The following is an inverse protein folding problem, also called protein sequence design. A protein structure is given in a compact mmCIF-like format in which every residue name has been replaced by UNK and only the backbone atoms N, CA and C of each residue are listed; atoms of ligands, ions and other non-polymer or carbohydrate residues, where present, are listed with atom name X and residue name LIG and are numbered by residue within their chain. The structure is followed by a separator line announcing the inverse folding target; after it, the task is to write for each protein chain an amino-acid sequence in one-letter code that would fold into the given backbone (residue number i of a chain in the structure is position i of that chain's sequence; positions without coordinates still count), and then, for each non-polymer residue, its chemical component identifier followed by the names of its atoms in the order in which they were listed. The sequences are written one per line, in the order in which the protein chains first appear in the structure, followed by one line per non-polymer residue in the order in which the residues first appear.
data_IF_301342422227
#
_entry.id   IF_301342422227
#
_cell.length_a   1.000
_cell.length_b   1.000
_cell.length_c   1.000
_cell.angle_alpha   90.00
_cell.angle_beta   90.00
_cell.angle_gamma   90.00
#
_symmetry.space_group_name_H-M   'P 1'
#
loop_
_entity.id
_entity.type
_entity.pdbx_description
1 polymer ?
#
# COMPACT_ATOMS: atom_id res chain seq x y z
N UNK A 1 6.57 6.29 17.72
CA UNK A 1 6.80 6.57 16.37
C UNK A 1 5.84 7.81 16.35
N UNK A 2 5.93 9.00 15.84
CA UNK A 2 5.39 10.37 16.00
C UNK A 2 4.52 10.28 14.51
N UNK A 3 3.51 11.04 14.61
CA UNK A 3 2.06 10.20 14.03
C UNK A 3 1.94 11.24 12.38
N UNK A 4 3.16 12.54 12.37
CA UNK A 4 2.91 12.93 11.10
C UNK A 4 4.39 12.78 10.32
N UNK A 5 5.37 12.14 11.49
CA UNK A 5 6.39 11.15 10.68
C UNK A 5 6.40 10.05 9.88
N UNK A 6 5.32 9.17 10.68
CA UNK A 6 4.18 8.38 10.24
C UNK A 6 3.61 8.02 9.07
N UNK A 7 2.87 9.16 8.98
CA UNK A 7 2.26 9.67 7.55
C UNK A 7 2.88 10.05 6.48
N UNK A 8 3.91 10.17 7.03
CA UNK A 8 5.45 10.96 5.56
C UNK A 8 5.63 9.57 4.88
N UNK A 9 6.09 9.02 6.01
CA UNK A 9 6.67 7.78 5.66
C UNK A 9 6.05 6.88 4.79
N UNK A 10 4.27 6.67 5.12
CA UNK A 10 3.70 6.20 4.34
C UNK A 10 3.09 6.72 2.74
N UNK A 11 3.27 7.75 2.69
CA UNK A 11 3.24 8.68 1.79
C UNK A 11 4.26 8.22 0.68
N UNK A 12 5.67 8.38 1.11
CA UNK A 12 6.51 7.94 0.10
C UNK A 12 6.80 6.36 -0.27
N UNK A 13 6.42 5.88 1.05
CA UNK A 13 6.21 4.50 0.31
C UNK A 13 5.35 4.15 -0.45
N UNK A 14 4.12 4.67 -0.35
CA UNK A 14 3.39 4.45 -1.39
C UNK A 14 3.59 5.13 -2.63
N UNK A 15 4.06 6.46 -2.57
CA UNK A 15 4.66 7.09 -3.86
C UNK A 15 5.82 6.15 -4.92
N UNK A 16 6.76 5.16 -3.86
CA UNK A 16 7.76 4.23 -4.29
C UNK A 16 7.32 3.53 -5.04
N UNK A 17 5.93 2.92 -4.73
CA UNK A 17 4.87 1.46 -4.90
C UNK A 17 4.26 2.16 -6.71
N UNK A 18 3.95 3.19 -6.91
CA UNK A 18 3.25 3.86 -7.89
C UNK A 18 4.52 4.19 -8.71
N UNK A 19 5.80 4.87 -8.55
CA UNK A 19 6.53 4.82 -9.57
C UNK A 19 7.42 3.55 -10.12
N UNK A 20 7.20 2.48 -9.22
CA UNK A 20 8.04 1.51 -9.61
C UNK A 20 7.09 0.71 -10.37
N UNK A 21 5.66 0.63 -10.23
CA UNK A 21 4.34 -0.25 -10.44
C UNK A 21 4.53 -1.32 -9.97
N UNK A 22 5.21 -1.33 -8.97
CA UNK A 22 4.54 -2.30 -7.80
C UNK A 22 3.38 -3.21 -7.33
N UNK A 23 3.31 -4.35 -7.61
CA UNK A 23 1.54 -5.18 -7.54
C UNK A 23 1.54 -4.68 -5.72
N UNK A 24 0.67 -4.13 -5.94
CA UNK A 24 -0.14 -4.15 -4.35
C UNK A 24 -1.19 -5.30 -3.89
N UNK A 25 -1.25 -6.31 -5.16
CA UNK A 25 -2.37 -7.19 -4.99
C UNK A 25 -1.22 -8.36 -5.06
N UNK A 26 -1.16 -9.01 -3.74
CA UNK A 26 -0.04 -9.82 -3.10
C UNK A 26 0.90 -9.96 -3.31
N UNK A 27 1.61 -9.07 -2.53
CA UNK A 27 3.31 -8.60 -2.52
C UNK A 27 3.90 -9.73 -2.28
N UNK A 28 5.27 -9.80 -2.96
CA UNK A 28 6.02 -11.05 -3.03
C UNK A 28 7.21 -10.42 -1.65
N UNK A 29 7.40 -11.59 -0.87
CA UNK A 29 8.43 -11.88 0.58
C UNK A 29 9.61 -10.68 -0.06
N UNK A 30 10.49 -10.55 -1.06
CA UNK A 30 11.41 -9.83 -2.19
C UNK A 30 10.73 -8.36 -2.17
N UNK A 31 9.42 -8.18 -2.02
CA UNK A 31 8.93 -6.89 -2.32
C UNK A 31 8.67 -6.08 -1.07
N UNK A 32 8.44 -6.84 -0.19
CA UNK A 32 8.18 -6.74 1.65
C UNK A 32 9.64 -6.20 1.58
N UNK A 33 10.28 -7.30 1.95
CA UNK A 33 11.66 -7.02 2.45
C UNK A 33 12.40 -5.79 1.82
N UNK A 34 12.13 -5.03 -0.07
CA UNK A 34 12.82 -3.84 -0.60
C UNK A 34 11.94 -2.79 0.15
N UNK A 35 10.76 -2.66 0.67
CA UNK A 35 9.81 -1.71 1.16
C UNK A 35 10.32 -1.69 2.21
N UNK A 36 10.90 -2.58 3.54
CA UNK A 36 10.88 -2.57 4.72
C UNK A 36 12.64 -1.85 4.98
N UNK A 37 13.15 -2.42 3.99
CA UNK A 37 14.71 -1.40 3.85
C UNK A 37 14.69 0.20 3.33
N UNK A 38 13.62 0.36 2.60
CA UNK A 38 13.63 1.36 2.12
C UNK A 38 12.86 2.09 3.16
N UNK A 39 11.92 1.45 4.07
CA UNK A 39 11.26 2.18 5.74
C UNK A 39 12.41 2.70 6.35
N UNK A 40 13.38 1.98 7.02
CA UNK A 40 14.61 2.07 7.49
C UNK A 40 15.52 3.00 6.52
N UNK A 41 15.31 3.41 5.26
CA UNK A 41 16.60 4.40 4.89
C UNK A 41 15.80 5.52 5.14
N UNK A 42 13.67 5.78 5.33
CA UNK A 42 14.13 6.81 5.50
C UNK A 42 14.02 7.36 7.30
N UNK A 43 14.39 6.49 8.32
CA UNK A 43 14.55 6.63 9.28
C UNK A 43 13.94 5.97 10.41
N UNK A 44 12.99 4.93 9.81
CA UNK A 44 11.82 4.11 10.35
C UNK A 44 12.84 3.49 11.27
N UNK A 45 12.60 2.89 12.46
CA UNK A 45 12.81 2.01 13.43
C UNK A 45 12.82 0.44 12.88
N UNK A 46 13.28 -0.59 12.72
CA UNK A 46 13.32 -2.00 12.16
C UNK A 46 11.70 -2.77 13.06
N UNK A 47 11.63 -2.47 14.08
CA UNK A 47 10.15 -2.84 14.39
C UNK A 47 8.90 -2.60 14.45
N UNK A 48 9.43 -0.96 13.21
CA UNK A 48 7.72 -0.33 13.03
C UNK A 48 7.69 -0.54 11.47
N UNK A 49 8.92 -0.87 10.66
CA UNK A 49 8.94 -1.02 8.99
C UNK A 49 8.27 -1.79 8.72
N UNK A 50 7.54 -3.31 9.28
CA UNK A 50 6.45 -4.08 8.69
C UNK A 50 5.20 -3.15 8.91
N UNK A 51 4.77 -2.43 9.95
CA UNK A 51 3.34 -2.01 10.18
C UNK A 51 2.92 -0.91 9.20
N UNK A 52 4.47 0.24 8.80
CA UNK A 52 4.48 1.18 8.37
C UNK A 52 4.35 0.74 6.64
N UNK A 53 4.96 -0.19 6.61
CA UNK A 53 4.95 -1.00 4.77
C UNK A 53 3.46 -1.11 4.58
N UNK A 54 2.63 -2.10 5.51
CA UNK A 54 1.33 -2.66 5.59
C UNK A 54 0.34 -1.47 5.76
N UNK A 55 0.77 -0.12 6.31
CA UNK A 55 -0.30 0.62 5.83
C UNK A 55 -0.48 1.77 4.61
N UNK A 56 1.29 1.31 3.91
CA UNK A 56 1.44 2.17 2.82
C UNK A 56 0.55 1.19 1.51
N UNK A 57 0.30 0.30 2.25
CA UNK A 57 -0.37 -1.22 1.21
C UNK A 57 -2.08 -0.52 1.09
N UNK A 58 -2.51 -0.35 2.51
CA UNK A 58 -3.93 0.01 2.42
C UNK A 58 -4.12 1.44 2.22
N UNK A 59 -3.19 2.56 2.38
CA UNK A 59 -3.32 3.63 2.11
C UNK A 59 -3.17 3.98 0.33
N UNK A 60 -2.45 3.24 -0.40
CA UNK A 60 -2.58 3.31 -1.89
C UNK A 60 -3.77 2.53 -2.33
N UNK A 61 -4.53 1.49 -1.92
CA UNK A 61 -5.22 0.59 -2.27
C UNK A 61 -6.43 1.27 -1.99
N UNK A 62 -6.68 2.07 -0.84
CA UNK A 62 -7.93 3.31 -0.65
C UNK A 62 -7.68 4.69 -1.59
N UNK A 63 -6.66 5.07 -1.69
CA UNK A 63 -6.71 5.92 -3.26
C UNK A 63 -6.88 5.56 -4.85
N UNK A 64 -6.43 4.32 -4.87
CA UNK A 64 -6.70 4.18 -5.56
C UNK A 64 -8.59 3.69 -5.88
N UNK A 65 -8.93 3.49 -4.74
CA UNK A 65 -10.47 2.61 -4.33
C UNK A 65 -11.09 4.02 -4.44
N UNK A 66 -11.24 5.28 -4.40
CA UNK A 66 -11.56 6.48 -5.02
C UNK A 66 -11.57 6.91 -5.95
N UNK A 67 -11.08 6.19 -6.82
CA UNK A 67 -11.21 6.10 -8.32
C UNK A 67 -12.06 4.93 -9.01
N UNK A 68 -12.32 4.27 -8.45
CA UNK A 68 -12.86 3.14 -8.82
C UNK A 68 -14.35 3.87 -8.98
N UNK A 69 -15.17 4.64 -9.77
CA UNK A 69 -16.71 4.26 -9.63
C UNK A 69 -17.97 3.09 -9.39
N UNK A 70 -18.40 3.60 -8.36
CA UNK A 70 -18.93 1.76 -8.07
C UNK A 70 -20.50 1.80 -9.09
N UNK A 71 -20.49 2.79 -10.38
CA UNK A 71 -21.05 2.23 -11.34
C UNK A 71 -20.75 1.35 -12.24
N UNK A 72 -19.13 1.54 -12.34
CA UNK A 72 -18.68 0.73 -13.18
C UNK A 72 -18.10 -0.79 -12.88
N UNK A 73 -18.78 -1.41 -11.54
CA UNK A 73 -18.77 -2.65 -11.37
C UNK A 73 -20.20 -3.02 -11.03
N UNK A 74 -21.14 -2.42 -11.22
CA UNK A 74 -22.82 -2.92 -11.23
C UNK A 74 -22.80 -4.52 -12.06
N UNK A 75 -21.90 -5.28 -12.86
CA UNK A 75 -22.15 -6.05 -13.66
C UNK A 75 -21.49 -7.50 -12.56
N UNK A 76 -20.50 -7.20 -11.60
CA UNK A 76 -19.84 -8.62 -10.94
C UNK A 76 -20.68 -9.10 -10.08
N UNK A 77 -21.85 -8.39 -9.30
CA UNK A 77 -22.49 -8.62 -8.61
C UNK A 77 -23.17 -9.71 -8.81
N UNK A 78 -23.50 -10.28 -9.80
CA UNK A 78 -25.07 -11.00 -10.57
C UNK A 78 -24.26 -12.40 -10.88
N UNK A 79 -23.05 -13.04 -11.04
CA UNK A 79 -23.16 -13.95 -11.54
C UNK A 79 -22.72 -15.08 -11.09
N UNK A 80 -23.08 -15.34 -9.48
CA UNK A 80 -22.20 -16.75 -8.74
C UNK A 80 -23.20 -16.99 -8.24
N UNK A 81 -24.08 -17.30 -8.70
CA UNK A 81 -25.45 -18.58 -7.91
C UNK A 81 -25.63 -19.53 -9.30
N UNK A 82 -25.20 -20.46 -9.06
CA UNK A 82 -25.93 -21.37 -10.24
C UNK A 82 -25.17 -22.64 -9.44
#
# INVERSE_FOLDING_TARGET
MDDNFRNQCIEKIALKLSEENISTNEPSFETIEYLQKFAVSLGVDISNTEEVVNESFLYIAMKNAKDIDPLTKGDEFGAGFS
#
